data_IF_689351230838
#
_entry.id   IF_689351230838
#
_cell.length_a   1.000
_cell.length_b   1.000
_cell.length_c   1.000
_cell.angle_alpha   90.00
_cell.angle_beta   90.00
_cell.angle_gamma   90.00
#
_symmetry.space_group_name_H-M   'P 1'
#
loop_
_entity.id
_entity.type
_entity.pdbx_description
1 polymer ?
#
# COMPACT_ATOMS: atom_id res chain seq x y z
N UNK A 1 38.70 34.08 24.41
CA UNK A 1 37.06 33.48 24.38
C UNK A 1 36.62 33.30 23.03
N UNK A 2 37.26 33.73 21.98
CA UNK A 2 36.06 33.53 20.59
C UNK A 2 36.70 32.05 20.53
N UNK A 3 37.68 31.37 20.40
CA UNK A 3 38.34 30.03 20.05
C UNK A 3 37.71 29.44 21.08
N UNK A 4 37.24 29.55 22.23
CA UNK A 4 36.59 28.54 23.38
C UNK A 4 35.01 28.38 22.42
N UNK A 5 34.33 29.32 22.10
CA UNK A 5 32.96 29.37 21.75
C UNK A 5 32.94 28.33 20.60
N UNK A 6 34.05 28.65 19.47
CA UNK A 6 34.09 28.04 17.98
C UNK A 6 33.93 26.92 18.64
N UNK A 7 35.09 26.10 19.26
CA UNK A 7 35.75 24.71 19.64
C UNK A 7 34.10 24.07 20.11
N UNK A 8 33.29 24.72 21.11
CA UNK A 8 32.36 24.39 21.50
C UNK A 8 31.41 24.23 20.52
N UNK A 9 31.18 25.01 19.56
CA UNK A 9 29.56 24.83 18.91
C UNK A 9 29.73 24.01 17.41
N UNK A 10 31.17 23.65 17.30
CA UNK A 10 31.97 22.43 16.79
C UNK A 10 31.40 20.92 16.97
N UNK A 11 32.02 21.06 18.75
CA UNK A 11 31.44 19.84 19.60
C UNK A 11 30.40 19.42 19.63
N UNK A 12 29.15 20.74 19.64
CA UNK A 12 27.91 20.67 19.46
C UNK A 12 27.27 19.86 17.92
N UNK A 13 27.61 20.27 17.20
CA UNK A 13 27.50 20.32 15.75
C UNK A 13 27.82 18.53 15.56
N UNK A 14 28.79 18.27 16.19
CA UNK A 14 29.49 16.77 16.17
C UNK A 14 28.53 15.69 16.74
N UNK A 15 28.33 16.37 17.78
CA UNK A 15 27.42 14.98 18.88
C UNK A 15 26.13 15.26 17.70
N UNK A 16 25.12 16.71 17.95
CA UNK A 16 23.95 16.21 17.41
C UNK A 16 23.64 15.32 15.79
N UNK A 17 24.50 15.99 14.77
CA UNK A 17 25.32 15.11 13.52
C UNK A 17 25.43 13.39 13.80
N UNK A 18 26.57 13.55 15.72
CA UNK A 18 26.07 12.17 15.52
C UNK A 18 24.90 11.37 15.89
N UNK A 19 24.47 12.00 17.26
CA UNK A 19 23.55 11.26 17.34
C UNK A 19 21.92 11.24 16.32
N UNK A 20 22.08 12.12 15.62
CA UNK A 20 20.76 12.30 14.32
C UNK A 20 21.32 10.61 14.10
N UNK A 21 22.37 10.06 13.54
CA UNK A 21 22.99 9.52 12.32
C UNK A 21 22.29 8.07 12.68
N UNK A 22 22.47 7.96 14.09
CA UNK A 22 22.65 7.25 15.32
C UNK A 22 20.82 6.54 15.48
N UNK A 23 20.37 7.38 15.68
CA UNK A 23 19.00 7.17 16.12
C UNK A 23 18.28 7.29 14.58
N UNK A 24 18.41 7.52 13.12
CA UNK A 24 18.03 7.05 12.23
C UNK A 24 18.48 5.88 12.13
N UNK A 25 19.52 4.94 12.10
CA UNK A 25 20.30 3.92 11.99
C UNK A 25 19.13 2.93 12.64
N UNK A 26 18.88 3.58 14.23
CA UNK A 26 18.38 2.28 14.80
C UNK A 26 16.62 2.29 14.51
N UNK A 27 16.30 3.63 13.62
CA UNK A 27 15.12 3.32 13.26
C UNK A 27 15.07 2.52 11.50
N UNK A 28 15.84 2.02 11.50
CA UNK A 28 15.53 1.19 10.08
C UNK A 28 16.01 0.13 10.53
N UNK A 29 14.86 -0.86 10.03
CA UNK A 29 14.56 -2.44 10.20
C UNK A 29 15.80 -3.36 9.62
N UNK A 30 16.38 -4.22 10.09
CA UNK A 30 18.07 -4.71 9.84
C UNK A 30 17.35 -5.42 8.01
N UNK A 31 16.38 -5.07 8.35
CA UNK A 31 16.33 -6.20 6.79
C UNK A 31 15.31 -5.37 5.85
N UNK A 32 15.46 -3.74 5.77
CA UNK A 32 14.43 -2.95 4.94
C UNK A 32 15.78 -2.79 3.81
N UNK A 33 14.08 -3.31 2.56
CA UNK A 33 14.30 -3.61 1.33
C UNK A 33 15.04 -2.11 0.37
N UNK A 34 16.61 -1.98 -0.34
CA UNK A 34 17.54 -0.86 -0.59
C UNK A 34 17.16 -0.74 -2.27
N UNK A 35 16.35 -1.80 -2.84
CA UNK A 35 16.62 -2.16 -4.11
C UNK A 35 15.09 -2.56 -4.42
N UNK A 36 14.10 -1.92 -5.22
CA UNK A 36 13.04 -2.37 -5.93
C UNK A 36 12.70 -2.59 -7.50
N UNK A 37 12.53 -3.53 -7.65
CA UNK A 37 12.29 -4.29 -8.89
C UNK A 37 10.81 -3.87 -9.34
N UNK A 38 10.40 -3.08 -10.77
CA UNK A 38 9.05 -2.67 -10.96
C UNK A 38 9.25 -3.32 -12.54
N UNK A 39 7.59 -2.71 -13.23
CA UNK A 39 7.03 -3.07 -14.04
C UNK A 39 7.70 -4.24 -14.64
N UNK A 40 7.76 -5.96 -14.23
CA UNK A 40 8.30 -6.87 -14.47
C UNK A 40 6.87 -7.07 -15.34
N UNK A 41 6.69 -8.03 -16.66
CA UNK A 41 5.69 -8.34 -17.34
C UNK A 41 5.52 -9.73 -16.46
N UNK A 42 4.16 -9.99 -17.02
CA UNK A 42 3.44 -11.78 -16.65
C UNK A 42 4.65 -12.90 -17.24
N UNK A 43 4.96 -12.83 -18.27
CA UNK A 43 6.08 -12.93 -19.31
C UNK A 43 7.10 -13.76 -18.77
N UNK A 44 7.69 -12.37 -18.07
CA UNK A 44 9.28 -12.70 -17.68
C UNK A 44 9.49 -12.60 -16.05
N UNK A 45 7.84 -12.59 -15.39
CA UNK A 45 8.06 -13.08 -13.86
C UNK A 45 8.61 -14.19 -13.31
N UNK A 46 8.76 -15.34 -14.33
CA UNK A 46 9.45 -16.77 -14.20
C UNK A 46 11.15 -15.94 -14.01
N UNK A 47 11.75 -15.61 -14.84
CA UNK A 47 12.92 -15.24 -15.55
C UNK A 47 13.74 -14.40 -14.38
N UNK A 48 12.71 -13.70 -13.92
CA UNK A 48 13.25 -12.10 -12.89
C UNK A 48 12.90 -12.93 -11.95
N UNK A 49 12.33 -13.88 -11.22
CA UNK A 49 12.11 -14.48 -10.03
C UNK A 49 13.56 -15.46 -10.04
N UNK A 50 13.81 -16.26 -11.28
CA UNK A 50 15.08 -16.95 -11.09
C UNK A 50 16.19 -16.39 -11.17
N UNK A 51 16.19 -15.38 -11.43
CA UNK A 51 17.71 -14.44 -11.14
C UNK A 51 17.50 -14.10 -10.00
N UNK A 52 16.13 -13.57 -9.14
CA UNK A 52 16.52 -12.76 -8.11
C UNK A 52 16.88 -13.91 -6.86
N UNK A 53 16.19 -15.00 -6.87
CA UNK A 53 16.44 -16.67 -6.22
C UNK A 53 17.87 -16.36 -5.97
N UNK A 54 18.95 -16.02 -6.92
CA UNK A 54 20.27 -16.41 -7.08
C UNK A 54 21.18 -15.30 -5.85
N UNK A 55 20.36 -14.05 -5.14
CA UNK A 55 20.77 -13.49 -4.33
C UNK A 55 20.24 -14.02 -2.95
N UNK A 56 20.79 -13.72 -2.37
CA UNK A 56 21.34 -14.17 -0.76
C UNK A 56 20.38 -13.18 0.43
N UNK A 57 20.08 -11.91 -0.06
CA UNK A 57 19.64 -10.76 0.31
C UNK A 57 17.58 -10.30 -0.35
N UNK A 58 17.36 -11.50 -1.35
CA UNK A 58 15.71 -11.20 -2.11
C UNK A 58 15.08 -12.12 -1.21
N UNK A 59 13.99 -11.60 -0.30
CA UNK A 59 12.99 -11.88 0.53
C UNK A 59 11.39 -12.26 0.04
N UNK A 60 11.90 -12.42 -1.32
CA UNK A 60 11.25 -13.53 -2.48
C UNK A 60 9.81 -13.06 -2.83
N UNK A 61 9.30 -12.28 -2.64
CA UNK A 61 7.74 -12.31 -3.87
C UNK A 61 7.86 -11.17 -4.29
N UNK A 62 7.25 -11.32 -5.86
CA UNK A 62 6.80 -10.19 -6.89
C UNK A 62 5.61 -10.02 -6.71
N UNK A 63 4.87 -8.74 -6.15
CA UNK A 63 3.48 -8.53 -6.30
C UNK A 63 3.06 -8.13 -7.39
N UNK A 64 1.60 -8.42 -7.71
CA UNK A 64 1.39 -7.60 -8.96
C UNK A 64 0.81 -7.05 -9.11
N UNK A 65 0.57 -5.67 -9.58
CA UNK A 65 0.63 -4.16 -9.44
C UNK A 65 -0.56 -4.04 -10.91
N UNK A 66 -1.36 -3.02 -11.01
CA UNK A 66 -2.42 -2.85 -11.85
C UNK A 66 -2.98 -1.35 -11.22
N UNK A 67 -3.17 -0.36 -12.37
CA UNK A 67 -3.29 0.65 -12.36
C UNK A 67 -4.87 0.66 -12.22
N UNK A 68 -5.99 1.37 -11.43
CA UNK A 68 -7.31 1.91 -11.08
C UNK A 68 -7.55 2.96 -10.71
N UNK A 69 -9.07 3.54 -10.99
CA UNK A 69 -9.70 4.38 -9.77
C UNK A 69 -11.16 3.81 -9.72
N UNK A 70 -11.51 4.49 -8.49
CA UNK A 70 -12.52 4.15 -8.05
C UNK A 70 -13.77 5.23 -8.42
N UNK A 71 -14.81 4.57 -9.54
CA UNK A 71 -15.68 5.26 -10.28
C UNK A 71 -17.11 5.23 -9.54
N UNK A 72 -17.47 4.54 -8.83
CA UNK A 72 -18.68 4.59 -7.59
C UNK A 72 -18.29 3.98 -5.97
N UNK A 73 -18.84 4.61 -5.39
CA UNK A 73 -19.35 3.75 -4.14
C UNK A 73 -20.70 3.61 -3.60
N UNK A 74 -21.01 1.97 -3.88
CA UNK A 74 -22.49 2.11 -3.47
C UNK A 74 -23.29 2.51 -4.56
N UNK A 75 -23.00 2.16 -5.79
CA UNK A 75 -23.87 2.53 -7.15
C UNK A 75 -23.87 3.84 -6.91
N UNK A 76 -23.12 5.00 -6.26
CA UNK A 76 -23.44 6.37 -6.45
C UNK A 76 -22.32 6.70 -7.13
N UNK A 77 -21.90 7.35 -8.55
CA UNK A 77 -20.58 7.82 -8.87
C UNK A 77 -19.73 8.57 -8.05
N UNK A 78 -18.67 8.76 -7.89
CA UNK A 78 -17.54 8.83 -7.15
C UNK A 78 -17.79 10.42 -7.55
N UNK A 79 -17.96 11.03 -8.57
CA UNK A 79 -17.60 12.63 -8.30
C UNK A 79 -19.26 13.14 -7.54
N UNK A 80 -20.48 12.60 -7.73
CA UNK A 80 -21.33 12.76 -6.28
C UNK A 80 -21.03 12.53 -5.04
N UNK A 81 -20.33 11.45 -4.55
CA UNK A 81 -20.18 10.82 -3.54
C UNK A 81 -19.18 11.65 -2.79
N UNK A 82 -17.81 12.03 -3.62
CA UNK A 82 -16.87 13.11 -3.31
C UNK A 82 -17.45 14.52 -2.67
N UNK A 83 -18.35 15.05 -3.16
CA UNK A 83 -19.16 16.32 -3.15
C UNK A 83 -19.71 16.39 -1.36
N UNK A 84 -20.18 15.16 -0.62
CA UNK A 84 -20.78 15.14 0.36
C UNK A 84 -19.39 15.24 1.98
N UNK A 85 -18.05 15.26 1.07
CA UNK A 85 -16.68 15.36 1.64
C UNK A 85 -16.03 16.67 1.32
N UNK A 86 -16.52 16.54 0.41
CA UNK A 86 -15.26 18.03 0.20
C UNK A 86 -16.15 19.58 0.66
N UNK A 87 -17.02 19.54 2.22
CA UNK A 87 -17.08 20.72 2.62
C UNK A 87 -16.25 20.71 3.97
N UNK A 88 -15.41 20.44 3.83
CA UNK A 88 -14.31 20.56 5.14
C UNK A 88 -13.05 20.47 4.27
N UNK A 89 -12.07 21.24 5.13
CA UNK A 89 -10.75 21.80 4.77
C UNK A 89 -9.58 20.33 4.36
N UNK A 90 -10.04 19.35 3.94
CA UNK A 90 -9.48 18.12 3.73
C UNK A 90 -9.08 18.22 2.28
N UNK A 91 -7.73 18.47 2.50
CA UNK A 91 -6.49 18.52 1.08
C UNK A 91 -6.03 17.11 0.89
N UNK A 92 -6.58 16.00 0.39
CA UNK A 92 -6.36 14.83 0.61
C UNK A 92 -6.58 14.96 -1.00
N UNK A 93 -5.42 13.48 -1.41
CA UNK A 93 -5.97 13.30 -2.66
C UNK A 93 -7.09 12.57 -2.93
N UNK A 94 -7.79 13.01 -4.86
CA UNK A 94 -9.31 12.50 -4.67
C UNK A 94 -9.63 11.11 -4.75
N UNK A 95 -10.72 10.87 -4.28
CA UNK A 95 -10.82 9.31 -4.37
C UNK A 95 -10.99 8.62 -5.70
N UNK A 96 -11.32 9.13 -6.18
CA UNK A 96 -11.36 9.38 -8.03
C UNK A 96 -9.85 9.25 -9.00
N UNK A 97 -8.81 9.46 -7.84
CA UNK A 97 -7.37 9.22 -8.50
C UNK A 97 -6.97 8.21 -8.98
N UNK A 98 -6.69 7.98 -9.94
CA UNK A 98 -5.55 6.51 -10.54
C UNK A 98 -4.71 6.14 -9.54
N UNK A 99 -5.04 4.64 -8.90
CA UNK A 99 -3.92 3.97 -7.64
C UNK A 99 -3.35 3.03 -8.42
N UNK A 100 -2.22 2.80 -7.68
CA UNK A 100 -1.58 1.50 -8.24
C UNK A 100 -2.57 0.33 -6.78
N UNK A 101 -3.06 -0.70 -7.47
CA UNK A 101 -3.75 -1.41 -6.69
C UNK A 101 -2.79 -2.85 -6.68
N UNK A 102 -3.57 -3.68 -5.59
CA UNK A 102 -2.67 -5.04 -5.91
C UNK A 102 -3.66 -6.16 -5.09
N UNK A 103 -3.07 -7.17 -5.47
CA UNK A 103 -3.90 -8.35 -4.51
C UNK A 103 -3.04 -8.98 -3.72
N UNK A 104 -3.21 -9.79 -2.64
CA UNK A 104 -2.22 -10.49 -1.95
C UNK A 104 -3.19 -11.79 -1.00
N UNK A 105 -2.49 -12.60 -0.81
CA UNK A 105 -3.51 -14.00 -0.20
C UNK A 105 -3.06 -13.77 1.28
N UNK A 106 -2.06 -13.03 1.83
CA UNK A 106 -1.24 -12.98 2.77
C UNK A 106 -1.11 -11.53 3.47
N UNK A 107 -1.71 -11.02 4.53
CA UNK A 107 -1.57 -9.74 5.51
C UNK A 107 -0.15 -9.85 5.74
N UNK A 108 0.57 -8.36 4.90
CA UNK A 108 2.00 -8.21 5.31
C UNK A 108 2.24 -7.82 6.36
N UNK A 109 3.13 -8.11 7.00
CA UNK A 109 3.81 -7.78 8.79
C UNK A 109 3.85 -6.48 9.03
N UNK A 110 3.28 -5.40 8.53
CA UNK A 110 3.67 -3.73 8.38
C UNK A 110 2.21 -3.47 8.30
N UNK A 111 1.49 -4.62 8.06
CA UNK A 111 -0.12 -4.12 8.10
C UNK A 111 -0.90 -4.79 9.34
N UNK A 112 -1.75 -3.99 9.81
CA UNK A 112 -2.90 -4.55 11.39
C UNK A 112 -4.52 -4.57 10.65
N UNK A 113 -4.63 -5.67 11.00
CA UNK A 113 -6.64 -5.38 11.20
C UNK A 113 -6.96 -4.47 12.07
N UNK A 114 -7.38 -3.75 12.01
CA UNK A 114 -8.41 -2.70 12.82
C UNK A 114 -9.82 -3.33 13.16
N UNK A 115 -10.69 -3.53 11.88
CA UNK A 115 -12.06 -3.54 12.14
C UNK A 115 -11.90 -4.84 10.42
N UNK A 116 -13.28 -5.76 10.83
CA UNK A 116 -13.47 -6.58 10.25
C UNK A 116 -12.61 -8.09 10.05
N UNK A 117 -12.61 -9.12 9.19
CA UNK A 117 -11.10 -10.12 9.36
C UNK A 117 -10.39 -9.83 7.96
N UNK A 118 -9.17 -10.52 7.93
CA UNK A 118 -8.54 -10.57 6.70
C UNK A 118 -9.09 -11.66 5.98
N UNK A 119 -9.36 -11.66 4.97
CA UNK A 119 -9.70 -13.21 3.66
C UNK A 119 -8.83 -14.47 4.34
N UNK A 120 -9.63 -15.55 4.20
CA UNK A 120 -9.00 -16.86 4.37
C UNK A 120 -9.08 -17.53 2.81
N UNK A 121 -7.58 -17.84 2.96
CA UNK A 121 -7.10 -18.43 1.54
C UNK A 121 -7.94 -19.66 1.56
N UNK A 122 -7.99 -20.14 2.23
CA UNK A 122 -8.81 -21.82 2.32
C UNK A 122 -10.46 -21.89 1.88
N UNK A 123 -10.89 -20.63 2.49
CA UNK A 123 -12.02 -20.64 1.85
C UNK A 123 -13.12 -19.87 0.78
N UNK A 124 -11.81 -19.59 0.16
CA UNK A 124 -11.71 -18.73 -1.14
C UNK A 124 -11.43 -18.87 -2.17
N UNK A 125 -12.09 -20.61 -2.36
CA UNK A 125 -11.92 -21.61 -3.68
C UNK A 125 -13.09 -20.77 -4.64
N UNK A 126 -14.22 -19.91 -4.14
CA UNK A 126 -15.52 -20.11 -5.02
C UNK A 126 -16.33 -19.03 -4.23
N UNK A 127 -15.83 -18.01 -3.83
CA UNK A 127 -16.79 -16.80 -3.43
C UNK A 127 -16.59 -15.69 -5.02
N UNK A 128 -17.37 -15.98 -5.64
CA UNK A 128 -17.94 -15.30 -7.25
C UNK A 128 -17.45 -13.38 -6.69
N UNK A 129 -17.81 -13.47 -5.34
CA UNK A 129 -17.43 -11.93 -4.49
C UNK A 129 -15.79 -11.54 -4.36
N UNK A 130 -15.70 -9.93 -5.05
CA UNK A 130 -14.19 -9.88 -4.80
C UNK A 130 -14.37 -8.80 -3.55
N UNK A 131 -13.50 -9.21 -2.67
CA UNK A 131 -13.03 -8.50 -1.69
C UNK A 131 -12.20 -7.25 -1.63
N UNK A 132 -12.26 -6.36 -0.56
CA UNK A 132 -10.87 -5.44 -0.86
C UNK A 132 -10.60 -5.02 1.07
N UNK A 133 -9.76 -5.18 1.16
CA UNK A 133 -9.39 -4.15 2.32
C UNK A 133 -8.38 -2.55 1.93
N UNK A 134 -9.00 -1.73 2.88
CA UNK A 134 -8.93 0.06 3.15
C UNK A 134 -8.07 -0.16 3.67
N UNK A 135 -7.49 0.90 4.02
CA UNK A 135 -6.30 1.39 4.78
C UNK A 135 -7.15 2.69 5.38
N UNK A 136 -7.10 2.40 7.10
CA UNK A 136 -7.84 3.10 8.00
C UNK A 136 -8.03 4.75 7.46
N UNK A 137 -7.29 5.58 7.67
CA UNK A 137 -7.19 6.83 7.65
C UNK A 137 -7.95 7.27 6.26
N UNK A 138 -7.69 6.21 5.16
CA UNK A 138 -8.36 6.71 4.15
C UNK A 138 -9.88 6.26 4.01
N UNK A 139 -10.09 5.10 4.59
CA UNK A 139 -11.32 4.85 5.38
C UNK A 139 -11.95 5.90 5.53
N UNK A 140 -11.73 6.46 6.50
CA UNK A 140 -12.21 7.61 7.47
C UNK A 140 -12.48 8.93 6.69
N UNK A 141 -11.28 9.29 6.18
CA UNK A 141 -11.35 10.15 5.43
C UNK A 141 -12.33 10.18 4.44
N UNK A 142 -12.50 9.29 3.69
CA UNK A 142 -13.88 9.16 2.96
C UNK A 142 -14.78 8.21 3.30
N UNK A 143 -15.33 8.11 4.70
CA UNK A 143 -16.07 7.95 5.06
C UNK A 143 -16.66 6.26 4.16
N UNK A 144 -15.89 5.64 4.35
CA UNK A 144 -15.82 4.35 3.75
C UNK A 144 -15.70 2.80 5.15
N UNK A 145 -17.31 2.32 4.73
CA UNK A 145 -17.06 1.70 5.92
C UNK A 145 -17.01 0.13 5.70
N UNK A 146 -17.14 -1.19 6.12
CA UNK A 146 -17.11 -2.35 6.06
C UNK A 146 -18.63 -2.78 5.48
N UNK A 147 -18.29 -3.78 4.47
CA UNK A 147 -19.41 -3.97 3.63
C UNK A 147 -20.28 -2.95 2.91
N UNK A 148 -19.48 -1.78 2.31
CA UNK A 148 -19.61 -0.81 1.31
C UNK A 148 -19.01 -1.38 0.02
N UNK A 149 -19.63 -1.49 -1.26
CA UNK A 149 -19.23 -1.78 -2.57
C UNK A 149 -18.28 -0.52 -3.04
N UNK A 150 -17.15 -0.66 -3.98
CA UNK A 150 -16.41 0.43 -4.55
C UNK A 150 -16.29 -0.18 -5.85
N UNK A 151 -17.09 0.14 -6.72
CA UNK A 151 -16.42 0.44 -8.36
C UNK A 151 -15.58 1.01 -8.97
N UNK A 152 -14.22 -0.05 -9.57
CA UNK A 152 -13.34 0.37 -9.92
C UNK A 152 -13.49 0.03 -11.50
N UNK A 153 -12.81 1.60 -12.52
CA UNK A 153 -12.52 1.06 -13.41
C UNK A 153 -10.94 0.81 -13.96
N UNK A 154 -11.01 0.11 -14.29
CA UNK A 154 -9.69 -0.75 -14.72
C UNK A 154 -9.11 -0.72 -16.25
N UNK A 155 -8.44 0.34 -16.44
CA UNK A 155 -8.45 0.34 -18.46
C UNK A 155 -9.36 0.35 -19.14
N UNK A 156 -10.67 0.92 -18.55
CA UNK A 156 -12.17 0.83 -19.37
C UNK A 156 -12.77 -0.25 -18.73
N UNK A 157 -12.84 -1.48 -18.23
CA UNK A 157 -13.25 -2.13 -17.67
C UNK A 157 -13.78 -2.02 -16.12
N UNK A 158 -14.96 -2.06 -15.85
CA UNK A 158 -15.54 -1.78 -14.64
C UNK A 158 -15.33 -2.94 -13.56
N UNK A 159 -15.42 -3.44 -12.38
CA UNK A 159 -14.58 -4.12 -11.48
C UNK A 159 -15.47 -3.71 -10.03
N UNK A 160 -16.30 -4.22 -9.45
CA UNK A 160 -16.52 -4.15 -8.26
C UNK A 160 -16.14 -5.01 -6.97
N UNK A 161 -15.52 -4.66 -5.74
CA UNK A 161 -15.60 -5.23 -4.52
C UNK A 161 -15.89 -4.77 -3.67
N UNK A 162 -16.65 -5.26 -2.90
CA UNK A 162 -16.75 -5.40 -1.05
C UNK A 162 -15.88 -5.24 -0.26
N UNK A 163 -15.52 -3.74 0.56
CA UNK A 163 -14.94 -3.65 1.48
C UNK A 163 -15.17 -5.03 2.70
N UNK A 164 -14.32 -5.56 2.79
CA UNK A 164 -14.29 -6.95 4.20
C UNK A 164 -13.82 -6.50 5.25
N UNK A 165 -12.78 -5.67 5.01
CA UNK A 165 -11.66 -5.04 6.27
C UNK A 165 -11.30 -3.48 6.31
N UNK A 166 -10.82 -3.18 7.46
CA UNK A 166 -9.95 -1.82 7.42
C UNK A 166 -8.49 -2.27 8.23
N UNK A 167 -7.43 -0.95 7.95
CA UNK A 167 -5.93 -2.08 8.21
C UNK A 167 -5.48 -1.02 8.71
N UNK A 168 -4.82 -0.42 9.67
CA UNK A 168 -3.67 0.64 9.65
C UNK A 168 -2.59 -0.40 8.65
N UNK A 169 -1.13 0.49 8.11
CA UNK A 169 -0.30 0.21 7.81
C UNK A 169 0.72 1.01 8.44
N UNK A 170 2.09 0.77 8.26
CA UNK A 170 2.99 1.13 9.20
C UNK A 170 4.28 1.66 7.52
N UNK A 171 3.97 2.75 7.78
CA UNK A 171 4.58 3.53 6.62
C UNK A 171 5.98 3.77 6.66
N UNK A 172 6.46 3.78 7.84
CA UNK A 172 7.78 4.17 8.20
C UNK A 172 9.22 2.83 7.84
N UNK A 173 8.22 1.68 8.12
CA UNK A 173 9.02 0.40 7.77
C UNK A 173 9.46 -0.26 6.34
N UNK A 174 9.11 1.40 5.51
CA UNK A 174 9.86 1.12 4.17
C UNK A 174 9.76 -0.05 3.48
N UNK A 175 8.27 -1.06 3.83
CA UNK A 175 8.12 -1.74 3.00
C UNK A 175 6.94 -1.70 1.74
N UNK A 176 6.85 -2.29 1.13
CA UNK A 176 5.50 -2.60 0.45
C UNK A 176 4.86 -1.80 0.92
N UNK A 177 3.48 -0.67 0.28
CA UNK A 177 2.21 -0.62 1.12
C UNK A 177 1.28 -0.30 0.22
N UNK A 178 -0.05 -0.39 0.14
CA UNK A 178 -0.71 -0.40 -1.04
C UNK A 178 -2.48 0.59 -0.09
N UNK A 179 -2.68 1.56 -0.07
CA UNK A 179 -3.93 1.96 0.34
C UNK A 179 -5.07 0.98 0.18
N UNK A 180 -5.02 0.39 -0.85
CA UNK A 180 -5.95 -0.74 -1.43
C UNK A 180 -5.84 -1.81 -1.65
N UNK A 181 -6.28 -2.98 -1.44
CA UNK A 181 -5.55 -4.55 -1.36
C UNK A 181 -6.32 -5.52 -1.80
N UNK A 182 -6.68 -6.46 -3.05
CA UNK A 182 -7.85 -7.03 -2.97
C UNK A 182 -7.69 -8.13 -2.62
N UNK A 183 -9.22 -9.37 -2.72
CA UNK A 183 -8.22 -11.42 -2.11
C UNK A 183 -8.11 -11.40 -3.49
N UNK A 184 -7.17 -12.44 -3.35
CA UNK A 184 -6.84 -13.39 -4.19
C UNK A 184 -7.76 -14.10 -4.96
N UNK A 185 -7.56 -13.89 -6.43
CA UNK A 185 -8.53 -14.39 -7.16
C UNK A 185 -9.67 -13.90 -7.30
N UNK A 186 -9.94 -12.68 -7.07
CA UNK A 186 -10.64 -11.50 -7.27
C UNK A 186 -10.19 -10.79 -9.17
N UNK A 187 -9.29 -10.51 -8.98
CA UNK A 187 -8.75 -9.71 -10.28
C UNK A 187 -7.64 -11.01 -11.11
N UNK A 188 -7.61 -12.48 -11.07
CA UNK A 188 -7.11 -13.24 -11.94
C UNK A 188 -7.13 -13.20 -13.45
N UNK A 189 -7.75 -12.18 -13.92
CA UNK A 189 -7.96 -12.24 -15.65
C UNK A 189 -7.52 -10.86 -15.93
N UNK A 190 -7.27 -9.92 -15.25
CA UNK A 190 -6.90 -8.79 -15.41
C UNK A 190 -5.02 -8.45 -15.67
N UNK A 191 -4.31 -8.28 -16.45
CA UNK A 191 -2.84 -8.59 -17.27
C UNK A 191 -2.69 -7.42 -16.46
N UNK A 192 -1.82 -7.46 -15.46
CA UNK A 192 -0.99 -6.85 -14.16
C UNK A 192 0.55 -6.70 -14.60
N UNK A 193 1.24 -6.13 -14.49
CA UNK A 193 2.59 -5.33 -14.10
C UNK A 193 3.29 -6.18 -12.83
N UNK A 194 4.19 -6.75 -12.52
CA UNK A 194 4.95 -7.12 -11.28
C UNK A 194 5.85 -6.22 -10.42
N UNK A 195 6.02 -6.18 -8.93
CA UNK A 195 6.64 -5.29 -8.38
C UNK A 195 7.24 -5.80 -7.70
#
# INVERSE_FOLDING_TARGET
MIFGLAIMLLLILFLVRTSLIDEWRQQMPENTPNHFVMNVTPTEVNSVQTLLNQYSTYDGKLFPMFRGRISAVNDTPVTEYQRNFLYGERSGPRLSSERNLTWSRDLANNNRIVDGQWWNSDKEKFSDEALISVEQDYAETWGLNIGDQLTFDLGGVPFTASIANTRTVDWDSLQRSFLLMFSHGAIGKIASAFM
#
